data_IF_811410780546
#
_entry.id   IF_811410780546
#
_cell.length_a   1.000
_cell.length_b   1.000
_cell.length_c   1.000
_cell.angle_alpha   90.00
_cell.angle_beta   90.00
_cell.angle_gamma   90.00
#
_symmetry.space_group_name_H-M   'P 1'
#
loop_
_entity.id
_entity.type
_entity.pdbx_description
1 polymer ?
#
# COMPACT_ATOMS: atom_id res chain seq x y z
N UNK A 1 0.98 25.73 8.85
CA UNK A 1 0.44 23.84 9.56
C UNK A 1 1.48 23.81 8.10
N UNK A 2 1.87 22.23 8.25
CA UNK A 2 2.04 21.61 7.31
C UNK A 2 0.71 21.46 6.32
N UNK A 3 0.64 20.94 5.58
CA UNK A 3 -0.68 20.07 5.19
C UNK A 3 -0.68 18.62 4.69
N UNK A 4 -1.51 17.88 5.33
CA UNK A 4 -1.24 16.89 5.26
C UNK A 4 -1.83 16.04 3.95
N UNK A 5 -0.66 15.54 3.16
CA UNK A 5 -1.59 15.41 1.61
C UNK A 5 -0.07 14.27 1.28
N UNK A 6 -0.48 13.86 0.21
CA UNK A 6 0.45 13.16 -0.94
C UNK A 6 0.89 13.68 -1.97
N UNK A 7 2.01 14.64 -1.68
CA UNK A 7 2.33 15.63 -2.93
C UNK A 7 3.89 14.85 -3.57
N UNK A 8 3.21 14.67 -5.17
CA UNK A 8 3.92 14.48 -5.52
C UNK A 8 4.39 15.55 -7.09
N UNK A 9 5.68 15.62 -7.26
CA UNK A 9 6.41 16.35 -8.02
C UNK A 9 7.29 15.89 -9.06
N UNK A 10 7.44 15.42 -10.62
CA UNK A 10 8.31 15.39 -11.36
C UNK A 10 8.93 16.27 -11.93
N UNK A 11 10.20 16.72 -11.84
CA UNK A 11 10.98 17.70 -12.29
C UNK A 11 11.95 17.17 -13.47
N UNK A 12 11.20 17.43 -14.37
CA UNK A 12 11.40 17.33 -16.29
C UNK A 12 12.91 17.80 -15.85
N UNK A 13 13.30 18.92 -15.47
CA UNK A 13 15.08 18.76 -15.81
C UNK A 13 16.37 17.93 -15.38
N UNK A 14 15.91 17.52 -13.87
CA UNK A 14 16.57 16.28 -13.11
C UNK A 14 16.18 14.93 -13.47
N UNK A 15 14.85 15.01 -14.26
CA UNK A 15 14.34 13.62 -14.09
C UNK A 15 14.38 12.84 -13.02
N UNK A 16 14.20 13.66 -11.66
CA UNK A 16 13.83 13.38 -10.93
C UNK A 16 12.18 13.10 -9.86
N UNK A 17 11.85 12.29 -9.29
CA UNK A 17 10.49 12.51 -8.76
C UNK A 17 10.83 12.96 -7.13
N UNK A 18 9.57 13.54 -6.97
CA UNK A 18 9.59 14.33 -5.39
C UNK A 18 8.68 13.95 -4.95
N UNK A 19 8.44 13.41 -3.58
CA UNK A 19 7.46 13.29 -2.94
C UNK A 19 6.89 11.62 -3.02
N UNK A 20 5.27 11.29 -2.95
CA UNK A 20 4.83 10.31 -3.08
C UNK A 20 3.78 10.19 -4.21
N UNK A 21 3.89 9.28 -4.92
CA UNK A 21 2.92 9.19 -5.91
C UNK A 21 1.58 8.16 -5.35
N UNK A 22 0.85 8.81 -4.26
CA UNK A 22 0.03 8.11 -3.71
C UNK A 22 -1.41 9.21 -3.69
N UNK A 23 -2.56 8.37 -4.15
CA UNK A 23 -3.65 9.24 -4.05
C UNK A 23 -4.92 8.28 -3.33
N UNK A 24 -5.12 8.90 -2.02
CA UNK A 24 -6.00 8.46 -1.01
C UNK A 24 -7.79 8.61 -1.05
N UNK A 25 -8.04 7.94 -0.87
CA UNK A 25 -9.92 7.65 -1.44
C UNK A 25 -10.48 8.01 -0.53
N UNK A 26 -11.32 9.32 -0.21
CA UNK A 26 -12.91 9.19 1.10
C UNK A 26 -13.08 8.16 1.79
N UNK A 27 -13.55 7.07 1.18
CA UNK A 27 -13.74 5.82 1.49
C UNK A 27 -13.27 4.80 0.74
N UNK A 28 -13.29 3.51 1.17
CA UNK A 28 -13.34 2.02 0.41
C UNK A 28 -13.66 2.37 -0.93
N UNK A 29 -13.06 1.92 -1.44
CA UNK A 29 -13.51 1.38 -3.11
C UNK A 29 -14.84 0.74 -2.99
N UNK A 30 -15.84 0.65 -4.00
CA UNK A 30 -16.86 -0.05 -3.75
C UNK A 30 -16.80 -1.57 -4.16
N UNK A 31 -17.16 -2.49 -3.79
CA UNK A 31 -17.46 -3.96 -3.97
C UNK A 31 -17.24 -3.92 -5.40
N UNK A 32 -18.26 -3.69 -6.17
CA UNK A 32 -18.49 -3.70 -7.64
C UNK A 32 -17.57 -3.03 -8.51
N UNK A 33 -16.55 -1.96 -8.08
CA UNK A 33 -15.81 -1.81 -8.51
C UNK A 33 -14.24 -2.90 -8.44
N UNK A 34 -14.47 -3.02 -7.41
CA UNK A 34 -13.08 -3.85 -7.00
C UNK A 34 -13.47 -5.23 -7.81
N UNK A 35 -14.29 -5.68 -8.00
CA UNK A 35 -14.88 -6.75 -8.53
C UNK A 35 -14.84 -6.90 -10.19
N UNK A 36 -14.90 -6.11 -10.41
CA UNK A 36 -15.01 -5.57 -11.86
C UNK A 36 -13.09 -5.19 -12.61
N UNK A 37 -12.85 -4.75 -11.29
CA UNK A 37 -11.00 -4.29 -11.58
C UNK A 37 -10.69 -5.58 -11.51
N UNK A 38 -10.76 -6.65 -10.49
CA UNK A 38 -10.13 -7.53 -9.68
C UNK A 38 -10.25 -8.66 -10.71
N UNK A 39 -11.53 -8.92 -11.80
CA UNK A 39 -11.64 -10.21 -12.75
C UNK A 39 -10.97 -9.63 -14.45
N UNK A 40 -10.44 -8.59 -14.21
CA UNK A 40 -9.64 -7.95 -15.54
C UNK A 40 -8.55 -8.28 -14.78
N UNK A 41 -7.88 -7.79 -13.72
CA UNK A 41 -6.45 -8.10 -13.44
C UNK A 41 -6.39 -9.27 -13.42
N UNK A 42 -7.17 -10.29 -12.46
CA UNK A 42 -6.66 -11.43 -12.43
C UNK A 42 -6.86 -11.93 -14.06
N UNK A 43 -7.29 -11.61 -14.78
CA UNK A 43 -8.01 -12.99 -16.51
C UNK A 43 -9.37 -13.59 -15.93
N UNK A 44 -9.80 -13.78 -14.60
CA UNK A 44 -10.32 -14.91 -13.91
C UNK A 44 -11.99 -14.27 -13.82
N UNK A 45 -12.92 -14.26 -13.88
CA UNK A 45 -14.40 -14.37 -13.83
C UNK A 45 -14.39 -14.57 -12.86
N UNK A 46 -13.98 -16.18 -12.16
CA UNK A 46 -15.05 -16.35 -10.74
C UNK A 46 -13.91 -16.02 -9.43
N UNK A 47 -13.25 -15.10 -9.96
CA UNK A 47 -12.81 -14.30 -8.26
C UNK A 47 -13.23 -12.72 -8.54
N UNK A 48 -13.47 -11.82 -7.19
CA UNK A 48 -14.11 -10.80 -7.23
C UNK A 48 -13.38 -9.56 -6.25
N UNK A 49 -11.88 -10.31 -5.60
CA UNK A 49 -11.11 -9.66 -4.77
C UNK A 49 -12.11 -9.13 -3.52
N UNK A 50 -13.24 -9.97 -3.17
CA UNK A 50 -13.71 -9.49 -1.86
C UNK A 50 -13.06 -9.55 -0.30
N UNK A 51 -11.81 -10.22 -0.82
CA UNK A 51 -10.80 -10.38 -0.05
C UNK A 51 -10.06 -9.10 0.38
N UNK A 52 -10.03 -7.96 -0.55
CA UNK A 52 -9.53 -6.86 -0.51
C UNK A 52 -9.80 -5.14 0.20
N UNK A 53 -10.10 -4.40 0.69
CA UNK A 53 -10.55 -3.31 0.93
C UNK A 53 -9.95 -2.07 0.09
N UNK A 54 -9.93 -2.04 -1.16
CA UNK A 54 -8.76 -0.56 -1.17
C UNK A 54 -8.99 0.63 -1.01
N UNK A 55 -8.19 1.63 -0.86
CA UNK A 55 -8.10 2.68 0.05
C UNK A 55 -7.56 3.88 -1.06
N UNK A 56 -6.88 3.68 -1.55
CA UNK A 56 -6.08 4.74 -2.82
C UNK A 56 -4.93 3.54 -4.10
N UNK A 57 -4.37 4.40 -5.05
CA UNK A 57 -4.00 4.13 -5.90
C UNK A 57 -3.10 5.01 -6.46
N UNK A 58 -1.96 4.71 -7.05
CA UNK A 58 -1.15 5.52 -8.23
C UNK A 58 -2.03 5.89 -9.23
N UNK A 59 -1.61 6.87 -9.79
CA UNK A 59 -1.74 7.28 -11.11
C UNK A 59 -1.83 6.25 -12.26
N UNK A 60 -0.87 5.47 -11.98
CA UNK A 60 -0.98 4.21 -12.75
C UNK A 60 -1.49 3.03 -13.02
N UNK A 61 -3.01 2.76 -11.85
CA UNK A 61 -4.17 2.43 -12.06
C UNK A 61 -3.91 0.64 -11.12
N UNK A 62 -2.64 0.84 -10.64
CA UNK A 62 -2.38 -0.16 -9.03
C UNK A 62 -3.63 0.04 -8.39
N UNK A 63 -3.40 -0.52 -7.12
CA UNK A 63 -4.26 -0.14 -5.45
C UNK A 63 -3.66 -0.99 -4.20
N UNK A 64 -3.45 0.08 -3.34
CA UNK A 64 -3.59 -0.26 -2.24
C UNK A 64 -4.72 -0.28 -1.37
N UNK A 65 -4.76 -1.65 -0.59
CA UNK A 65 -5.66 -1.82 0.31
C UNK A 65 -5.09 -2.88 1.53
N UNK A 66 -6.58 -2.91 2.50
CA UNK A 66 -6.10 -4.11 3.28
C UNK A 66 -6.24 -5.34 2.64
N UNK A 67 -5.85 -6.69 3.06
CA UNK A 67 -5.98 -7.65 2.79
C UNK A 67 -6.97 -8.50 3.98
N UNK A 68 -7.86 -9.14 4.00
CA UNK A 68 -8.98 -9.28 4.66
C UNK A 68 -8.35 -10.71 5.54
N UNK A 69 -6.94 -11.08 5.78
CA UNK A 69 -6.73 -12.47 6.10
C UNK A 69 -6.81 -13.14 7.79
N UNK A 70 -7.04 -11.81 8.04
CA UNK A 70 -7.28 -11.94 9.78
C UNK A 70 -8.58 -12.27 10.29
N UNK A 71 -9.59 -13.54 10.71
CA UNK A 71 -10.92 -13.31 11.07
C UNK A 71 -10.70 -12.61 12.10
N UNK A 72 -12.10 -12.53 12.35
CA UNK A 72 -12.32 -11.34 13.63
C UNK A 72 -11.33 -9.82 13.85
N UNK A 73 -10.27 -10.05 13.46
CA UNK A 73 -9.46 -8.50 13.60
C UNK A 73 -10.01 -7.52 12.61
N UNK A 74 -9.79 -6.60 13.76
CA UNK A 74 -10.63 -5.14 12.82
C UNK A 74 -9.52 -4.26 11.82
N UNK A 75 -10.11 -3.93 10.81
CA UNK A 75 -9.24 -3.44 9.46
C UNK A 75 -7.89 -3.14 9.56
N UNK A 76 -8.10 -1.95 10.97
CA UNK A 76 -6.96 -1.12 10.90
C UNK A 76 -5.56 -2.25 11.16
N UNK A 77 -6.18 -3.78 11.72
CA UNK A 77 -4.91 -4.41 12.11
C UNK A 77 -5.04 -6.02 11.10
N UNK A 78 -5.32 -5.69 9.66
CA UNK A 78 -5.11 -6.16 8.31
C UNK A 78 -3.85 -6.26 7.68
N UNK A 79 -3.10 -6.51 6.72
CA UNK A 79 -2.33 -6.64 6.45
C UNK A 79 -2.34 -5.61 5.49
N UNK A 80 -1.55 -4.80 4.77
CA UNK A 80 -1.01 -3.93 3.53
C UNK A 80 -0.72 -4.61 2.53
N UNK A 81 -1.51 -4.39 0.86
CA UNK A 81 -1.31 -4.69 0.37
C UNK A 81 -0.64 -3.94 -0.70
N UNK A 82 -0.54 -3.83 -1.52
CA UNK A 82 -0.25 -3.32 -3.06
C UNK A 82 0.17 -4.29 -3.91
N UNK A 83 -1.40 -3.71 -5.48
CA UNK A 83 -1.02 -4.70 -6.48
C UNK A 83 -1.49 -3.59 -7.96
N UNK A 84 0.04 -3.58 -7.93
CA UNK A 84 0.65 -3.06 -9.73
C UNK A 84 -0.10 -3.40 -10.57
N UNK A 85 -0.54 -2.60 -11.46
CA UNK A 85 -1.09 -2.51 -12.75
C UNK A 85 -0.49 -3.30 -13.85
N UNK A 86 0.68 -3.93 -13.52
CA UNK A 86 1.67 -4.49 -14.75
C UNK A 86 1.84 -6.44 -13.92
N UNK A 87 1.09 -6.53 -13.08
CA UNK A 87 1.13 -7.62 -12.09
C UNK A 87 1.80 -7.63 -10.89
N UNK A 88 2.61 -6.36 -10.20
CA UNK A 88 3.65 -6.53 -9.09
C UNK A 88 2.30 -6.58 -8.31
N UNK A 89 2.97 -6.89 -7.27
CA UNK A 89 1.97 -7.35 -6.04
C UNK A 89 2.85 -7.90 -4.78
N UNK A 90 3.01 -7.29 -3.38
CA UNK A 90 3.35 -7.15 -2.25
C UNK A 90 2.57 -6.72 -1.23
N UNK A 91 3.06 -7.94 -0.04
CA UNK A 91 2.68 -6.99 1.53
C UNK A 91 3.66 -6.26 1.78
N UNK A 92 3.39 -4.62 1.88
CA UNK A 92 4.25 -4.15 2.03
C UNK A 92 3.62 -3.08 3.96
N UNK A 93 2.86 -3.62 4.75
CA UNK A 93 3.19 -3.61 6.05
C UNK A 93 2.15 -4.54 6.43
N UNK A 94 2.47 -5.00 7.90
CA UNK A 94 1.55 -6.49 9.11
C UNK A 94 0.53 -5.34 9.07
N UNK A 95 0.33 -4.24 9.19
CA UNK A 95 -0.56 -3.24 9.70
C UNK A 95 -0.82 -2.34 9.25
N UNK A 96 -2.28 -0.88 9.62
CA UNK A 96 -1.86 0.23 9.66
C UNK A 96 -0.66 0.96 10.46
N UNK A 97 -0.36 0.69 11.53
CA UNK A 97 0.50 1.23 12.42
C UNK A 97 2.00 1.24 11.28
N UNK A 98 2.17 0.33 10.58
CA UNK A 98 3.01 0.30 9.92
C UNK A 98 2.95 1.05 8.68
N UNK A 99 1.97 0.78 8.09
CA UNK A 99 2.19 1.44 6.77
C UNK A 99 1.85 3.36 6.87
N UNK A 100 1.59 3.86 8.32
CA UNK A 100 1.70 5.14 9.06
C UNK A 100 3.27 5.25 8.76
N UNK A 101 3.97 4.72 9.30
CA UNK A 101 5.53 4.49 9.59
C UNK A 101 6.27 4.75 8.03
N UNK A 102 5.71 3.80 7.04
CA UNK A 102 6.15 4.12 5.60
C UNK A 102 6.11 5.60 5.18
N UNK A 103 4.69 5.68 5.07
CA UNK A 103 4.48 6.87 4.94
C UNK A 103 5.17 8.26 5.44
N UNK A 104 5.33 8.21 6.92
CA UNK A 104 6.21 8.57 7.40
C UNK A 104 7.26 9.42 7.24
N UNK A 105 8.28 7.77 6.62
CA UNK A 105 9.50 7.98 6.07
C UNK A 105 9.42 8.60 4.54
N UNK A 106 8.32 9.15 4.31
CA UNK A 106 8.10 9.77 2.94
C UNK A 106 8.46 8.50 1.48
N UNK A 107 7.43 7.12 1.91
CA UNK A 107 7.63 6.16 1.28
C UNK A 107 6.06 5.86 0.53
N UNK A 108 5.11 6.24 -0.51
CA UNK A 108 4.18 5.42 -0.49
C UNK A 108 4.15 3.77 -0.92
N UNK A 109 2.80 2.95 -1.05
CA UNK A 109 2.89 1.99 -1.27
C UNK A 109 3.71 1.74 -2.51
N UNK A 110 3.32 1.80 -3.68
CA UNK A 110 4.02 1.42 -4.95
C UNK A 110 5.55 1.36 -4.76
N UNK A 111 6.51 2.89 -4.08
CA UNK A 111 7.63 2.92 -3.85
C UNK A 111 8.13 1.52 -2.74
N UNK A 112 7.52 1.39 -1.41
CA UNK A 112 7.41 0.34 -0.52
C UNK A 112 7.56 -1.31 -1.18
N UNK A 113 6.58 -1.31 -2.01
CA UNK A 113 6.72 -2.09 -3.02
C UNK A 113 7.99 -2.60 -3.56
N UNK A 114 8.17 -1.66 -4.72
CA UNK A 114 9.76 -1.92 -5.60
C UNK A 114 10.44 -1.58 -4.94
N UNK A 115 11.16 -0.25 -3.64
CA UNK A 115 12.46 -0.60 -3.30
C UNK A 115 12.22 0.17 -2.05
N UNK A 116 11.79 -0.21 -0.93
CA UNK A 116 11.82 0.06 0.55
C UNK A 116 13.24 0.73 1.12
N UNK A 117 14.21 0.51 0.00
CA UNK A 117 15.27 0.85 0.50
C UNK A 117 15.96 2.37 0.10
N UNK A 118 14.76 2.93 -0.98
CA UNK A 118 15.22 4.04 -1.32
C UNK A 118 14.87 5.20 -0.73
N UNK A 119 16.11 6.06 -1.06
CA UNK A 119 16.19 7.95 -0.11
C UNK A 119 14.83 8.36 -0.24
N UNK A 120 13.89 8.18 0.91
CA UNK A 120 13.06 9.34 0.20
C UNK A 120 12.78 10.44 1.45
N UNK A 121 12.30 11.57 1.29
CA UNK A 121 11.97 12.52 1.99
C UNK A 121 11.36 12.18 3.44
N UNK A 122 11.80 12.20 4.19
CA UNK A 122 10.57 12.14 5.46
C UNK A 122 9.92 13.00 5.81
N UNK A 123 8.09 12.82 5.68
CA UNK A 123 7.09 14.07 6.00
C UNK A 123 6.68 14.18 7.20
N UNK A 124 7.19 15.04 8.17
CA UNK A 124 6.79 15.40 9.37
C UNK A 124 5.45 15.39 9.36
N UNK A 125 4.18 15.94 8.64
CA UNK A 125 2.97 15.79 8.96
C UNK A 125 2.41 14.19 9.53
N UNK A 126 2.84 13.38 8.55
CA UNK A 126 2.73 12.05 8.33
C UNK A 126 3.58 11.15 9.59
N UNK A 127 4.77 11.67 10.40
CA UNK A 127 5.32 11.15 11.88
C UNK A 127 4.64 12.17 12.75
N UNK A 128 3.98 12.48 12.89
CA UNK A 128 2.89 13.04 14.01
C UNK A 128 1.80 12.34 13.62
N UNK A 129 1.10 11.92 12.95
CA UNK A 129 0.68 10.83 12.90
C UNK A 129 0.73 9.82 12.92
N UNK A 130 2.04 9.19 12.78
CA UNK A 130 2.50 7.89 13.29
C UNK A 130 2.32 7.91 14.18
N UNK A 131 3.20 8.61 14.99
CA UNK A 131 3.71 8.93 16.91
C UNK A 131 2.33 8.79 17.27
N UNK A 132 0.77 9.50 17.13
CA UNK A 132 -0.16 9.59 17.51
C UNK A 132 -1.14 8.14 17.64
N UNK A 133 -0.89 7.38 16.68
CA UNK A 133 -1.44 6.18 16.13
C UNK A 133 -0.98 5.07 16.06
N UNK A 134 0.35 4.94 16.59
CA UNK A 134 1.42 4.19 15.90
C UNK A 134 2.56 4.36 17.07
N UNK A 135 2.84 4.86 17.93
CA UNK A 135 4.09 5.67 18.84
C UNK A 135 4.55 4.32 19.13
N UNK A 136 6.21 4.48 19.63
CA UNK A 136 7.04 3.46 19.33
C UNK A 136 7.18 2.67 18.49
N UNK A 137 6.31 2.40 17.12
CA UNK A 137 6.42 1.22 16.36
C UNK A 137 7.81 2.07 15.63
N UNK A 138 8.12 3.00 15.25
CA UNK A 138 8.83 3.26 14.68
C UNK A 138 10.17 2.44 13.81
N UNK A 139 10.12 2.24 12.33
CA UNK A 139 11.49 1.36 12.01
C UNK A 139 11.87 1.98 10.88
N UNK A 140 13.12 1.50 10.49
CA UNK A 140 13.15 1.73 8.63
C UNK A 140 11.99 0.84 7.84
N UNK A 141 11.86 1.33 6.39
CA UNK A 141 10.90 1.01 5.96
C UNK A 141 11.58 -0.63 5.46
N UNK A 142 12.45 -0.71 5.38
CA UNK A 142 12.91 -1.70 4.51
C UNK A 142 12.71 -2.85 5.43
N UNK A 143 12.79 -2.76 7.11
CA UNK A 143 12.18 -3.62 8.20
C UNK A 143 11.20 -3.70 8.24
N UNK A 144 10.31 -2.75 7.78
CA UNK A 144 8.97 -2.99 7.72
C UNK A 144 8.10 -3.73 6.29
N UNK A 145 9.16 -3.33 5.63
CA UNK A 145 8.24 -4.17 4.63
C UNK A 145 8.65 -5.75 4.60
N UNK A 146 9.98 -5.69 4.81
CA UNK A 146 10.54 -7.17 5.46
C UNK A 146 10.13 -7.96 6.16
N UNK A 147 9.35 -7.24 7.78
CA UNK A 147 8.21 -8.28 8.09
C UNK A 147 7.04 -8.37 8.26
N UNK A 148 6.50 -7.79 6.64
CA UNK A 148 5.25 -7.77 6.25
C UNK A 148 5.34 -9.39 5.63
N UNK A 149 6.31 -9.53 4.51
CA UNK A 149 6.97 -10.31 4.03
C UNK A 149 7.02 -11.52 4.25
N UNK A 150 7.91 -11.58 5.40
CA UNK A 150 8.44 -12.59 6.41
C UNK A 150 7.09 -13.49 7.09
N UNK A 151 6.16 -12.12 7.27
CA UNK A 151 4.83 -13.19 7.90
C UNK A 151 3.78 -13.75 6.89
N UNK A 152 3.89 -12.92 5.37
CA UNK A 152 2.69 -13.20 4.46
C UNK A 152 3.59 -13.75 3.25
N UNK A 153 4.33 -15.25 3.69
CA UNK A 153 5.83 -15.10 2.19
C UNK A 153 4.71 -16.18 1.34
N UNK A 154 3.37 -16.71 1.82
CA UNK A 154 2.67 -17.22 0.30
C UNK A 154 1.11 -16.14 -0.59
N UNK A 155 1.74 -15.03 -0.49
CA UNK A 155 0.93 -13.41 -0.92
C UNK A 155 0.74 -13.95 -2.31
N UNK A 156 2.40 -14.10 -2.46
CA UNK A 156 1.83 -13.88 -4.73
C UNK A 156 1.32 -15.47 -4.96
N UNK A 157 1.77 -16.71 -4.13
CA UNK A 157 1.35 -18.16 -4.69
C UNK A 157 0.04 -17.73 -5.18
N UNK A 158 -0.89 -17.31 -3.14
CA UNK A 158 -2.26 -17.05 -3.25
C UNK A 158 -2.93 -15.78 -4.66
N UNK A 159 -2.15 -14.64 -4.82
CA UNK A 159 -2.88 -14.09 -6.57
C UNK A 159 -2.06 -15.04 -7.38
N UNK A 160 -1.34 -16.12 -7.81
CA UNK A 160 -0.98 -16.57 -8.88
C UNK A 160 -2.27 -17.79 -8.76
N UNK A 161 -2.80 -18.15 -7.71
CA UNK A 161 -4.21 -19.43 -7.62
C UNK A 161 -5.42 -18.99 -7.78
N UNK A 162 -5.13 -17.03 -8.19
CA UNK A 162 -6.40 -16.78 -8.53
C UNK A 162 -6.37 -16.28 -9.86
N UNK A 163 -5.17 -16.15 -10.69
CA UNK A 163 -5.26 -15.74 -12.34
C UNK A 163 -5.09 -16.82 -13.49
N UNK A 164 -5.86 -16.62 -14.75
CA UNK A 164 -6.22 -17.57 -15.33
C UNK A 164 -6.28 -16.98 -17.16
#
# INVERSE_FOLDING_TARGET
MARIGFEWEYDEETDEDRGCDFQLYPQFEEPDRTAWWWRLWTGNPEVDGGEFRFFGTTGAGDYTGFWLTRPGAAITGQPVVHIGSEGERDVIARDLGDLLWLFAAGLGPGEAADDPEVSAEPNEAFRVIAERYASGRGRPPAEIVAAARAEFPHFSDLIDGMCR
#
